data_IF_743044307927
#
_entry.id   IF_743044307927
#
_cell.length_a   1.000
_cell.length_b   1.000
_cell.length_c   1.000
_cell.angle_alpha   90.00
_cell.angle_beta   90.00
_cell.angle_gamma   90.00
#
_symmetry.space_group_name_H-M   'P 1'
#
loop_
_entity.id
_entity.type
_entity.pdbx_description
1 polymer ?
#
# COMPACT_ATOMS: atom_id res chain seq x y z
N UNK A 1 -13.19 -46.10 -9.82
CA UNK A 1 -12.50 -45.30 -8.35
C UNK A 1 -11.55 -44.23 -8.24
N UNK A 2 -10.36 -45.30 -8.63
CA UNK A 2 -9.06 -44.24 -8.11
C UNK A 2 -8.87 -42.68 -9.27
N UNK A 3 -9.33 -43.42 -10.29
CA UNK A 3 -8.92 -42.34 -11.90
C UNK A 3 -9.95 -40.62 -11.64
N UNK A 4 -11.31 -41.16 -10.66
CA UNK A 4 -11.92 -40.17 -10.77
C UNK A 4 -11.48 -39.36 -10.20
N UNK A 5 -10.89 -40.01 -8.58
CA UNK A 5 -10.30 -39.17 -7.37
C UNK A 5 -8.79 -38.47 -8.32
N UNK A 6 -7.99 -39.10 -9.17
CA UNK A 6 -7.39 -38.62 -9.45
C UNK A 6 -7.59 -37.14 -10.63
N UNK A 7 -8.39 -37.44 -11.50
CA UNK A 7 -9.09 -36.16 -11.90
C UNK A 7 -9.63 -35.55 -11.44
N UNK A 8 -10.46 -35.47 -10.33
CA UNK A 8 -10.63 -34.68 -9.64
C UNK A 8 -9.57 -33.65 -8.56
N UNK A 9 -8.30 -34.05 -8.48
CA UNK A 9 -7.12 -33.38 -7.92
C UNK A 9 -6.41 -32.63 -9.10
N UNK A 10 -6.52 -33.43 -10.21
CA UNK A 10 -5.72 -32.56 -11.08
C UNK A 10 -6.66 -31.21 -11.43
N UNK A 11 -8.03 -31.03 -11.45
CA UNK A 11 -8.92 -29.94 -11.42
C UNK A 11 -8.77 -29.37 -10.48
N UNK A 12 -8.63 -29.41 -9.20
CA UNK A 12 -8.28 -28.91 -7.97
C UNK A 12 -6.87 -27.87 -8.11
N UNK A 13 -6.12 -28.75 -8.04
CA UNK A 13 -4.29 -28.20 -8.21
C UNK A 13 -4.64 -26.86 -10.07
N UNK A 14 -5.31 -27.35 -10.44
CA UNK A 14 -5.37 -26.04 -12.19
C UNK A 14 -6.12 -25.08 -11.41
N UNK A 15 -7.29 -25.17 -10.75
CA UNK A 15 -7.96 -23.99 -10.06
C UNK A 15 -7.26 -23.60 -9.03
N UNK A 16 -6.22 -23.93 -8.26
CA UNK A 16 -5.89 -23.26 -7.00
C UNK A 16 -4.22 -22.60 -7.67
N UNK A 17 -4.21 -22.96 -8.76
CA UNK A 17 -2.54 -22.36 -9.69
C UNK A 17 -3.43 -21.18 -9.98
N UNK A 18 -4.65 -21.31 -10.82
CA UNK A 18 -5.81 -20.07 -11.67
C UNK A 18 -5.46 -18.78 -10.15
N UNK A 19 -5.98 -19.31 -8.82
CA UNK A 19 -6.22 -18.63 -7.99
C UNK A 19 -4.70 -17.92 -7.60
N UNK A 20 -3.64 -18.24 -6.96
CA UNK A 20 -2.55 -17.96 -6.90
C UNK A 20 -2.00 -17.17 -8.29
N UNK A 21 -2.22 -17.46 -9.50
CA UNK A 21 -1.78 -16.34 -10.52
C UNK A 21 -2.78 -15.54 -10.50
N UNK A 22 -3.93 -15.08 -10.01
CA UNK A 22 -4.49 -13.80 -9.98
C UNK A 22 -3.96 -13.02 -9.09
N UNK A 23 -4.24 -13.64 -7.66
CA UNK A 23 -3.54 -12.97 -6.51
C UNK A 23 -1.96 -12.66 -7.02
N UNK A 24 -1.50 -12.93 -7.05
CA UNK A 24 0.09 -12.21 -8.14
C UNK A 24 -0.04 -11.06 -8.99
N UNK A 25 -0.87 -10.91 -9.84
CA UNK A 25 -1.34 -9.97 -11.00
C UNK A 25 -1.94 -9.13 -9.69
N UNK A 26 -2.61 -9.23 -8.93
CA UNK A 26 -3.52 -8.11 -7.95
C UNK A 26 -2.39 -7.32 -7.40
N UNK A 27 -1.28 -8.30 -6.27
CA UNK A 27 -0.55 -7.56 -6.16
C UNK A 27 0.78 -6.94 -6.32
N UNK A 28 1.06 -7.01 -7.78
CA UNK A 28 1.80 -6.38 -8.94
C UNK A 28 1.50 -4.82 -8.96
N UNK A 29 0.01 -5.09 -9.21
CA UNK A 29 -0.69 -3.79 -9.83
C UNK A 29 -0.76 -3.14 -8.31
N UNK A 30 -0.80 -3.47 -7.33
CA UNK A 30 -0.66 -2.58 -6.02
C UNK A 30 0.78 -2.04 -5.53
N UNK A 31 1.85 -2.90 -5.77
CA UNK A 31 3.12 -2.36 -5.36
C UNK A 31 3.55 -1.18 -6.92
N UNK A 32 3.13 -1.46 -8.05
CA UNK A 32 3.22 -0.38 -9.03
C UNK A 32 2.47 0.78 -8.51
N UNK A 33 1.19 0.96 -8.06
CA UNK A 33 0.51 1.59 -7.53
C UNK A 33 1.33 2.64 -6.52
N UNK A 34 1.90 1.58 -5.13
CA UNK A 34 2.93 2.20 -4.53
C UNK A 34 4.24 2.90 -4.90
N UNK A 35 4.36 2.70 -6.01
CA UNK A 35 5.82 3.29 -6.12
C UNK A 35 5.51 4.29 -7.02
N UNK A 36 4.49 4.28 -7.84
CA UNK A 36 4.25 5.62 -8.93
C UNK A 36 3.44 6.88 -7.79
N UNK A 37 3.05 5.93 -6.40
CA UNK A 37 2.49 7.26 -5.17
C UNK A 37 3.98 7.63 -4.56
N UNK A 38 4.93 6.80 -4.28
CA UNK A 38 5.94 7.42 -3.51
C UNK A 38 6.60 8.66 -4.76
N UNK A 39 7.11 7.73 -5.72
CA UNK A 39 7.34 9.26 -6.86
C UNK A 39 6.92 10.10 -6.87
N UNK A 40 5.57 10.55 -6.36
CA UNK A 40 4.46 11.77 -6.72
C UNK A 40 4.90 12.24 -5.53
N UNK A 41 4.85 11.68 -4.11
CA UNK A 41 4.99 12.37 -2.99
C UNK A 41 6.18 13.17 -3.08
N UNK A 42 7.52 12.20 -3.87
CA UNK A 42 9.38 12.91 -3.80
C UNK A 42 9.08 14.23 -4.51
N UNK A 43 8.73 14.08 -5.72
CA UNK A 43 8.54 15.44 -6.58
C UNK A 43 7.78 16.62 -5.85
N UNK A 44 6.72 16.15 -5.19
CA UNK A 44 6.11 17.42 -4.25
C UNK A 44 6.54 17.91 -3.20
N UNK A 45 7.74 16.72 -2.42
CA UNK A 45 8.74 17.50 -1.81
C UNK A 45 9.78 18.15 -2.13
N UNK A 46 10.24 17.67 -3.31
CA UNK A 46 11.36 18.83 -3.95
C UNK A 46 11.04 19.51 -4.64
N UNK A 47 9.35 19.77 -5.30
CA UNK A 47 9.17 21.22 -5.18
C UNK A 47 8.77 21.98 -4.82
N UNK A 48 8.36 21.88 -3.37
CA UNK A 48 8.30 22.35 -2.27
C UNK A 48 9.44 22.84 -1.68
N UNK A 49 10.00 22.25 -1.64
CA UNK A 49 11.44 22.63 -1.26
C UNK A 49 12.12 23.37 -1.46
N UNK A 50 11.89 23.50 -2.91
CA UNK A 50 12.59 24.17 -4.20
C UNK A 50 11.66 25.72 -4.16
N UNK A 51 10.54 25.67 -4.30
CA UNK A 51 9.64 26.84 -4.18
C UNK A 51 9.93 27.96 -2.93
N UNK A 52 10.16 26.82 -1.84
CA UNK A 52 10.67 27.40 -0.26
C UNK A 52 11.68 27.85 -0.42
N UNK A 53 12.50 27.51 -0.99
CA UNK A 53 13.96 27.79 -1.24
C UNK A 53 14.19 29.29 -2.08
N UNK A 54 13.78 29.42 -2.95
CA UNK A 54 12.68 30.47 -3.91
C UNK A 54 12.59 31.88 -3.07
N UNK A 55 12.03 30.97 -2.57
CA UNK A 55 10.93 32.71 -1.15
C UNK A 55 11.85 33.07 -0.26
N UNK A 56 13.11 31.58 0.36
CA UNK A 56 13.66 32.53 1.26
C UNK A 56 14.88 33.60 0.95
N UNK A 57 15.31 33.48 -0.58
CA UNK A 57 16.06 34.28 -1.13
C UNK A 57 15.44 35.49 -1.37
N UNK A 58 14.52 35.62 -1.40
CA UNK A 58 13.26 36.91 -1.89
C UNK A 58 12.95 37.66 -0.70
N UNK A 59 12.85 37.25 0.66
CA UNK A 59 11.93 38.01 1.93
C UNK A 59 13.03 37.71 2.95
N UNK A 60 14.65 38.77 2.42
CA UNK A 60 15.45 39.56 3.86
C UNK A 60 14.58 40.43 4.99
N UNK A 61 13.01 40.62 4.45
CA UNK A 61 12.79 41.16 5.37
C UNK A 61 11.08 41.25 6.44
N UNK A 62 10.61 39.76 5.88
CA UNK A 62 9.19 39.33 6.56
C UNK A 62 9.27 37.95 7.10
N UNK A 63 10.02 38.00 8.96
CA UNK A 63 10.37 36.79 9.76
C UNK A 63 8.11 36.46 10.10
N UNK A 64 7.14 37.25 9.17
CA UNK A 64 5.90 36.83 9.90
C UNK A 64 5.98 35.32 8.93
N UNK A 65 6.12 35.44 7.45
CA UNK A 65 5.99 34.61 6.31
C UNK A 65 6.64 33.50 6.73
N UNK A 66 7.46 32.90 7.71
CA UNK A 66 8.77 32.18 7.68
C UNK A 66 7.81 31.20 9.01
N UNK A 67 7.42 31.99 9.87
CA UNK A 67 6.40 31.15 11.24
C UNK A 67 5.29 30.31 10.41
N UNK A 68 4.40 31.09 9.29
CA UNK A 68 3.28 30.13 8.43
C UNK A 68 4.09 29.38 7.90
N UNK A 69 5.20 29.42 7.23
CA UNK A 69 5.21 28.24 6.61
C UNK A 69 5.81 27.39 7.18
N UNK A 70 6.65 27.20 8.48
CA UNK A 70 6.96 26.09 9.25
C UNK A 70 5.64 26.03 10.27
N UNK A 71 4.68 26.29 10.44
CA UNK A 71 3.72 25.65 11.05
C UNK A 71 2.41 25.02 9.83
N UNK A 72 2.50 25.44 8.66
CA UNK A 72 2.42 24.54 7.59
C UNK A 72 3.09 23.51 7.52
N UNK A 73 4.35 23.21 7.85
CA UNK A 73 4.88 21.91 7.29
C UNK A 73 4.94 21.04 9.11
N UNK A 74 4.69 21.91 9.96
CA UNK A 74 4.14 20.28 11.09
C UNK A 74 2.80 20.07 10.97
N UNK A 75 1.92 20.93 10.27
CA UNK A 75 0.70 20.24 10.19
C UNK A 75 0.40 19.19 9.05
N UNK A 76 1.22 19.33 7.80
CA UNK A 76 1.02 18.38 6.40
C UNK A 76 1.85 17.37 6.69
N UNK A 77 3.01 17.33 7.58
CA UNK A 77 3.81 16.34 8.44
C UNK A 77 2.92 15.40 9.60
N UNK A 78 1.98 16.07 10.31
CA UNK A 78 1.22 15.37 10.90
C UNK A 78 -0.18 14.87 9.89
N UNK A 79 -0.72 15.38 9.24
CA UNK A 79 -1.22 14.43 7.68
C UNK A 79 -0.88 13.73 7.36
N UNK A 80 0.45 13.52 6.98
CA UNK A 80 0.82 12.50 6.22
C UNK A 80 1.17 11.45 7.33
N UNK A 81 1.91 11.64 8.75
CA UNK A 81 1.86 10.37 9.51
C UNK A 81 0.73 10.19 10.07
N UNK A 82 -0.17 10.66 10.15
CA UNK A 82 -1.92 10.01 10.44
C UNK A 82 -2.12 8.92 8.90
N UNK A 83 -2.32 9.36 7.52
CA UNK A 83 -2.22 8.37 6.53
C UNK A 83 -1.45 7.43 6.65
N UNK A 84 -0.20 7.41 7.08
CA UNK A 84 0.73 6.49 7.26
C UNK A 84 -0.12 5.20 8.15
N UNK A 85 -0.68 6.36 9.02
CA UNK A 85 -0.84 5.07 9.82
C UNK A 85 -2.60 4.79 9.89
N UNK A 86 -3.24 4.82 9.05
CA UNK A 86 -4.19 4.23 8.66
C UNK A 86 -3.87 3.42 7.78
N UNK A 87 -2.84 3.28 6.68
CA UNK A 87 -2.72 2.48 5.69
C UNK A 87 -2.48 1.15 6.09
N UNK A 88 -1.19 1.47 7.42
CA UNK A 88 -0.73 0.55 8.03
C UNK A 88 -1.77 -0.29 8.89
N UNK A 89 -3.01 0.14 9.51
CA UNK A 89 -4.01 -0.38 9.82
C UNK A 89 -4.55 -1.23 8.94
N UNK A 90 -5.04 -0.36 7.59
CA UNK A 90 -5.42 -1.45 6.50
C UNK A 90 -4.92 -2.91 6.27
N UNK A 91 -4.04 -2.55 6.16
CA UNK A 91 -2.79 -3.73 5.93
C UNK A 91 -2.81 -4.58 6.40
N UNK A 92 -2.90 -4.61 7.80
CA UNK A 92 -3.09 -5.46 8.96
C UNK A 92 -4.15 -6.20 9.21
N UNK A 93 -5.32 -5.75 9.19
CA UNK A 93 -6.96 -6.04 8.88
C UNK A 93 -6.44 -6.88 7.63
N UNK A 94 -6.36 -6.60 6.28
CA UNK A 94 -6.05 -7.52 5.12
C UNK A 94 -5.69 -8.19 5.42
N UNK A 95 -4.20 -8.42 6.71
CA UNK A 95 -3.63 -9.49 6.68
C UNK A 95 -4.18 -10.75 7.43
N UNK A 96 -5.06 -10.22 8.69
CA UNK A 96 -5.57 -10.91 9.21
C UNK A 96 -6.92 -11.89 8.73
N UNK A 97 -7.56 -11.19 7.41
CA UNK A 97 -8.66 -11.21 6.77
C UNK A 97 -7.67 -12.88 6.03
N UNK A 98 -6.87 -12.23 5.52
CA UNK A 98 -6.14 -13.30 4.70
C UNK A 98 -5.54 -14.43 5.08
N UNK A 99 -5.40 -14.33 6.16
CA UNK A 99 -4.98 -15.96 7.66
C UNK A 99 -6.43 -16.28 7.52
N UNK A 100 -7.88 -15.78 7.73
CA UNK A 100 -8.43 -16.72 8.32
C UNK A 100 -9.08 -17.10 7.13
N UNK A 101 -8.92 -17.01 5.86
CA UNK A 101 -9.02 -17.34 4.59
C UNK A 101 -8.54 -18.46 4.03
N UNK A 102 -6.74 -18.59 4.61
CA UNK A 102 -6.28 -19.62 4.49
C UNK A 102 -6.54 -20.90 5.56
N UNK A 103 -7.21 -20.64 7.08
CA UNK A 103 -7.46 -21.17 7.95
C UNK A 103 -8.35 -21.97 7.50
N UNK A 104 -9.79 -21.25 6.57
CA UNK A 104 -10.69 -22.20 6.14
C UNK A 104 -10.57 -23.30 5.05
N UNK A 105 -9.64 -22.62 4.20
CA UNK A 105 -9.22 -23.44 2.85
C UNK A 105 -8.41 -24.71 3.59
N UNK A 106 -7.81 -24.55 4.16
CA UNK A 106 -6.59 -25.11 4.81
C UNK A 106 -7.70 -26.46 5.51
N UNK A 107 -8.46 -26.05 6.60
CA UNK A 107 -10.14 -27.02 6.47
C UNK A 107 -10.91 -27.89 6.20
N UNK A 108 -11.44 -26.76 5.12
CA UNK A 108 -12.05 -27.35 3.82
C UNK A 108 -11.15 -28.92 3.32
N UNK A 109 -10.08 -28.59 2.74
CA UNK A 109 -8.71 -29.49 2.45
C UNK A 109 -8.81 -30.57 3.12
N UNK A 110 -8.75 -30.75 4.61
CA UNK A 110 -8.57 -31.96 5.39
C UNK A 110 -9.56 -32.45 5.74
N UNK A 111 -11.30 -31.87 5.36
CA UNK A 111 -12.14 -32.88 5.57
C UNK A 111 -12.92 -33.35 4.03
N UNK A 112 -12.47 -33.20 3.11
CA UNK A 112 -12.22 -34.23 2.08
C UNK A 112 -11.18 -35.17 2.03
#
# INVERSE_FOLDING_TARGET
MDEQLIQKRLQLEESYDQEVQKCRRRMSIVEEKILETRRFVDRTVEDYLTVSARRNYSQSSDNKAFYHIESFKDQEIKRLEHTKLEIENEIKELRKSYRREEERLDKEFRYE
#
